data_IF_640170200616
#
_entry.id   IF_640170200616
#
_cell.length_a   1.000
_cell.length_b   1.000
_cell.length_c   1.000
_cell.angle_alpha   90.00
_cell.angle_beta   90.00
_cell.angle_gamma   90.00
#
_symmetry.space_group_name_H-M   'P 1'
#
loop_
_entity.id
_entity.type
_entity.pdbx_description
1 polymer ?
#
# COMPACT_ATOMS: atom_id res chain seq x y z
N UNK A 1 74.74 -65.47 -21.83
CA UNK A 1 75.01 -63.80 -21.45
C UNK A 1 73.63 -63.03 -21.68
N UNK A 2 72.80 -63.07 -21.45
CA UNK A 2 71.58 -62.08 -22.57
C UNK A 2 71.20 -60.65 -21.57
N UNK A 3 71.72 -59.50 -22.91
CA UNK A 3 71.27 -58.16 -22.55
C UNK A 3 70.02 -58.04 -22.14
N UNK A 4 69.66 -57.23 -20.76
CA UNK A 4 68.32 -56.56 -20.80
C UNK A 4 68.07 -55.38 -21.48
N UNK A 5 66.83 -55.28 -22.19
CA UNK A 5 66.32 -54.30 -22.57
C UNK A 5 66.04 -52.97 -21.50
N UNK A 6 66.37 -51.99 -22.30
CA UNK A 6 65.51 -50.92 -21.18
C UNK A 6 64.27 -50.19 -21.36
N UNK A 7 63.67 -50.26 -20.38
CA UNK A 7 61.71 -49.85 -20.50
C UNK A 7 62.03 -48.43 -20.45
N UNK A 8 61.38 -48.16 -21.61
CA UNK A 8 60.32 -46.43 -22.28
C UNK A 8 59.07 -46.03 -21.07
N UNK A 9 59.72 -45.10 -20.51
CA UNK A 9 58.84 -44.20 -19.56
C UNK A 9 57.69 -43.56 -20.27
N UNK A 10 56.31 -43.53 -20.23
CA UNK A 10 55.23 -42.93 -21.10
C UNK A 10 55.01 -41.36 -20.53
N UNK A 11 54.84 -40.69 -21.50
CA UNK A 11 54.81 -38.90 -20.96
C UNK A 11 53.74 -38.87 -21.04
N UNK A 12 52.88 -38.84 -19.83
CA UNK A 12 51.39 -37.84 -19.48
C UNK A 12 51.51 -36.57 -20.48
N UNK A 13 50.55 -36.57 -21.33
CA UNK A 13 50.32 -35.38 -22.16
C UNK A 13 49.15 -34.36 -20.91
N UNK A 14 49.74 -33.36 -20.27
CA UNK A 14 48.87 -32.54 -19.60
C UNK A 14 47.34 -32.09 -21.16
N UNK A 15 46.87 -31.96 -20.73
CA UNK A 15 45.26 -31.21 -21.61
C UNK A 15 45.32 -29.78 -20.82
N UNK A 16 45.09 -28.79 -21.89
CA UNK A 16 44.94 -27.31 -21.80
C UNK A 16 43.41 -26.95 -21.42
N UNK A 17 43.26 -26.57 -19.88
CA UNK A 17 42.08 -25.74 -19.69
C UNK A 17 41.68 -24.96 -20.54
N UNK A 18 40.46 -24.92 -20.44
CA UNK A 18 39.41 -24.23 -21.40
C UNK A 18 39.85 -22.97 -21.06
N UNK A 19 39.87 -21.52 -22.07
CA UNK A 19 39.56 -20.22 -22.19
C UNK A 19 38.33 -20.31 -20.95
N UNK A 20 38.25 -19.16 -20.31
CA UNK A 20 36.95 -18.74 -19.30
C UNK A 20 36.75 -17.62 -20.33
N UNK A 21 35.67 -17.67 -21.48
CA UNK A 21 35.16 -16.68 -22.41
C UNK A 21 34.66 -15.27 -21.63
N UNK A 22 35.78 -14.31 -21.85
CA UNK A 22 34.85 -12.99 -21.41
C UNK A 22 33.43 -12.86 -21.21
N UNK A 23 32.69 -12.54 -20.70
CA UNK A 23 31.28 -12.01 -20.89
C UNK A 23 31.66 -10.57 -21.35
N UNK A 24 30.73 -10.22 -22.46
CA UNK A 24 30.64 -9.18 -22.90
C UNK A 24 30.23 -7.73 -21.73
N UNK A 25 31.04 -6.99 -21.66
CA UNK A 25 30.64 -5.24 -20.81
C UNK A 25 28.69 -5.12 -20.91
N UNK A 26 28.32 -5.49 -19.77
CA UNK A 26 27.31 -4.91 -19.46
C UNK A 26 26.87 -3.53 -19.58
N UNK A 27 26.23 -3.10 -20.50
CA UNK A 27 25.67 -1.78 -20.99
C UNK A 27 24.92 -1.29 -20.13
N UNK A 28 24.85 0.16 -18.91
CA UNK A 28 24.26 -0.22 -18.09
C UNK A 28 22.52 0.44 -18.79
N UNK A 29 21.72 0.12 -18.76
CA UNK A 29 20.46 0.13 -19.43
C UNK A 29 20.00 1.28 -18.39
N UNK A 30 19.60 2.08 -19.50
CA UNK A 30 19.02 3.48 -18.79
C UNK A 30 17.50 3.21 -17.69
N UNK A 31 17.54 3.85 -16.49
CA UNK A 31 16.32 3.61 -15.76
C UNK A 31 14.89 3.39 -16.34
N UNK A 32 15.07 2.25 -16.26
CA UNK A 32 13.27 1.96 -17.09
C UNK A 32 11.95 3.22 -16.27
N UNK A 33 11.30 3.45 -17.42
CA UNK A 33 10.37 4.47 -16.34
C UNK A 33 9.57 3.27 -15.33
N UNK A 34 9.72 3.98 -14.24
CA UNK A 34 9.18 3.45 -13.22
C UNK A 34 7.36 3.60 -13.26
N UNK A 35 6.72 2.46 -13.43
CA UNK A 35 5.21 2.73 -13.19
C UNK A 35 4.32 3.13 -12.27
N UNK A 36 3.47 4.24 -12.66
CA UNK A 36 2.73 4.96 -11.53
C UNK A 36 2.61 3.76 -10.59
N UNK A 37 2.79 3.69 -9.21
CA UNK A 37 2.14 3.24 -7.92
C UNK A 37 0.94 3.70 -7.24
N UNK A 38 0.26 3.04 -6.93
CA UNK A 38 -1.22 2.95 -6.39
C UNK A 38 -1.13 2.80 -4.37
N UNK A 39 -1.22 4.10 -4.02
CA UNK A 39 -1.23 4.76 -2.86
C UNK A 39 -2.72 4.34 -2.01
N UNK A 40 -2.74 3.75 -1.24
CA UNK A 40 -3.94 3.73 0.05
C UNK A 40 -3.90 4.55 0.91
N UNK A 41 -4.28 5.82 0.64
CA UNK A 41 -4.24 6.62 1.99
C UNK A 41 -5.47 6.27 3.23
N UNK A 42 -5.16 5.88 4.37
CA UNK A 42 -5.54 5.82 5.50
C UNK A 42 -5.39 6.48 6.60
N UNK A 43 -6.60 6.78 7.32
CA UNK A 43 -5.95 7.33 9.10
C UNK A 43 -6.82 7.75 9.79
N UNK A 44 -6.87 8.56 10.87
CA UNK A 44 -8.06 8.27 12.60
C UNK A 44 -9.15 9.16 11.61
N UNK A 45 -10.26 8.54 12.22
CA UNK A 45 -11.44 9.62 11.82
C UNK A 45 -11.45 10.76 12.56
N UNK A 46 -10.57 11.11 13.30
CA UNK A 46 -10.94 12.66 14.47
C UNK A 46 -9.06 12.79 14.15
N UNK A 47 -8.59 12.88 12.89
CA UNK A 47 -7.03 13.25 12.92
C UNK A 47 -7.73 15.04 12.44
N UNK A 48 -6.77 16.18 13.70
CA UNK A 48 -6.56 17.46 13.33
C UNK A 48 -5.82 17.83 11.92
N UNK A 49 -6.67 18.78 11.55
CA UNK A 49 -5.93 19.61 10.05
C UNK A 49 -4.09 19.72 10.01
N UNK A 50 -3.46 19.83 11.55
CA UNK A 50 -2.32 19.83 11.54
C UNK A 50 -1.29 18.58 11.88
N UNK A 51 -1.99 17.49 12.50
CA UNK A 51 -1.49 16.10 12.45
C UNK A 51 -1.85 16.03 11.04
N UNK A 52 -2.46 15.92 10.20
CA UNK A 52 -2.46 15.27 8.58
C UNK A 52 -1.89 16.17 8.07
N UNK A 53 -1.71 17.38 7.83
CA UNK A 53 -0.37 18.41 7.75
C UNK A 53 0.60 18.19 7.99
N UNK A 54 1.12 17.21 8.98
CA UNK A 54 2.71 16.83 9.49
C UNK A 54 2.62 15.46 9.14
N UNK A 55 1.58 14.87 8.68
CA UNK A 55 1.99 13.25 9.03
C UNK A 55 1.80 12.77 7.30
N UNK A 56 0.80 13.38 6.38
CA UNK A 56 0.25 12.86 5.15
C UNK A 56 1.21 13.39 4.44
N UNK A 57 1.24 15.26 4.34
CA UNK A 57 1.33 15.98 2.89
C UNK A 57 2.61 15.69 2.63
N UNK A 58 3.93 15.46 3.50
CA UNK A 58 4.96 14.90 2.68
C UNK A 58 5.05 13.80 1.39
N UNK A 59 4.18 12.67 2.44
CA UNK A 59 3.98 11.51 1.63
C UNK A 59 3.51 11.61 0.58
N UNK A 60 1.99 12.46 0.46
CA UNK A 60 1.41 12.41 -0.81
C UNK A 60 1.60 13.30 -1.92
N UNK A 61 2.74 14.54 -1.56
CA UNK A 61 3.99 15.39 -2.52
C UNK A 61 4.38 14.44 -3.20
N UNK A 62 5.39 13.68 -2.63
CA UNK A 62 5.55 12.77 -3.01
C UNK A 62 5.14 11.76 -3.99
N UNK A 63 3.79 11.35 -3.88
CA UNK A 63 3.27 10.49 -4.59
C UNK A 63 2.92 11.11 -5.76
N UNK A 64 2.41 12.55 -5.41
CA UNK A 64 1.69 13.27 -6.56
C UNK A 64 3.05 13.33 -7.75
N UNK A 65 3.90 13.71 -7.32
CA UNK A 65 5.41 14.00 -8.35
C UNK A 65 5.79 12.79 -8.99
N UNK A 66 5.43 11.52 -8.31
CA UNK A 66 5.57 10.54 -9.13
C UNK A 66 4.48 10.18 -10.07
N UNK A 67 3.81 10.63 -10.21
CA UNK A 67 2.59 10.51 -10.92
C UNK A 67 1.36 9.49 -10.37
N UNK A 68 1.82 9.00 -9.45
CA UNK A 68 0.86 7.69 -8.72
C UNK A 68 -0.71 8.15 -8.64
N UNK A 69 -1.23 6.65 -8.78
CA UNK A 69 -2.56 7.18 -7.81
C UNK A 69 -3.21 7.01 -6.72
N UNK A 70 -4.43 6.90 -6.58
CA UNK A 70 -4.69 7.23 -5.09
C UNK A 70 -6.25 6.30 -4.81
N UNK A 71 -5.89 5.51 -3.60
CA UNK A 71 -6.95 5.02 -3.35
C UNK A 71 -7.78 5.65 -2.07
N UNK A 72 -8.64 6.13 -1.79
CA UNK A 72 -9.50 6.61 -0.27
C UNK A 72 -10.68 5.18 -0.23
N UNK A 73 -11.05 5.83 0.96
CA UNK A 73 -12.19 5.59 1.71
C UNK A 73 -13.13 7.35 1.58
N UNK A 74 -14.56 6.13 1.51
CA UNK A 74 -15.50 7.82 1.97
C UNK A 74 -15.70 7.57 3.63
N UNK A 75 -14.43 7.55 4.58
CA UNK A 75 -14.39 8.00 6.04
C UNK A 75 -14.00 9.35 5.84
N UNK A 76 -14.60 9.71 7.94
CA UNK A 76 -14.47 11.20 7.78
C UNK A 76 -12.87 11.52 8.15
N UNK A 77 -11.99 12.31 7.97
CA UNK A 77 -11.19 12.60 8.92
C UNK A 77 -9.74 12.46 8.11
N UNK A 78 -9.09 11.70 7.74
CA UNK A 78 -7.78 11.46 6.84
C UNK A 78 -8.08 11.52 5.68
N UNK A 79 -8.90 10.24 5.30
CA UNK A 79 -9.94 10.25 3.74
C UNK A 79 -10.71 11.88 3.30
N UNK A 80 -11.04 12.03 4.52
CA UNK A 80 -11.84 13.62 3.57
C UNK A 80 -10.59 14.41 3.59
N UNK A 81 -9.47 14.06 4.42
CA UNK A 81 -8.57 15.53 4.33
C UNK A 81 -7.82 15.43 2.94
N UNK A 82 -7.51 14.22 2.97
CA UNK A 82 -6.81 14.15 2.07
C UNK A 82 -7.47 14.10 0.30
N UNK A 83 -8.85 13.86 0.49
CA UNK A 83 -9.50 13.72 -0.74
C UNK A 83 -9.58 15.31 -1.29
N UNK A 84 -9.65 16.38 -0.10
CA UNK A 84 -10.29 17.22 -0.09
C UNK A 84 -8.60 18.21 -0.62
N UNK A 85 -7.70 17.43 -0.02
CA UNK A 85 -6.04 17.79 -0.66
C UNK A 85 -5.54 17.76 -2.12
N UNK A 86 -5.61 16.54 -2.37
CA UNK A 86 -5.94 15.89 -3.74
C UNK A 86 -6.23 16.95 -4.40
N UNK A 87 -7.42 17.62 -4.46
CA UNK A 87 -8.74 18.50 -5.43
C UNK A 87 -7.34 19.56 -5.42
N UNK A 88 -7.27 20.02 -3.98
CA UNK A 88 -6.41 21.64 -3.88
C UNK A 88 -4.94 21.54 -4.72
N UNK A 89 -4.64 20.01 -4.94
CA UNK A 89 -3.38 19.64 -5.64
C UNK A 89 -3.46 19.39 -7.51
N UNK A 90 -4.85 19.68 -7.51
CA UNK A 90 -5.49 19.05 -8.98
C UNK A 90 -4.56 18.28 -9.56
N UNK A 91 -4.95 17.10 -8.89
CA UNK A 91 -4.86 15.99 -9.02
C UNK A 91 -6.47 15.49 -9.76
N UNK A 92 -5.80 15.03 -10.68
CA UNK A 92 -7.18 14.09 -12.25
C UNK A 92 -7.55 13.07 -11.07
N UNK A 93 -9.32 13.67 -10.84
CA UNK A 93 -10.09 12.17 -10.67
C UNK A 93 -9.67 10.90 -11.43
N UNK A 94 -9.50 10.65 -12.24
CA UNK A 94 -9.39 9.58 -12.98
C UNK A 94 -8.20 8.53 -12.08
N UNK A 95 -7.33 9.45 -11.40
CA UNK A 95 -6.30 9.35 -10.55
C UNK A 95 -6.80 8.67 -9.08
N UNK A 96 -7.79 9.00 -8.89
CA UNK A 96 -8.79 8.63 -7.20
C UNK A 96 -9.52 8.18 -7.72
N UNK A 97 -9.17 6.52 -6.66
CA UNK A 97 -10.86 5.41 -6.79
C UNK A 97 -10.83 5.95 -5.15
N UNK A 98 -12.26 5.72 -5.41
CA UNK A 98 -13.17 6.05 -3.97
C UNK A 98 -13.98 4.87 -3.52
N UNK A 99 -13.03 3.99 -2.56
CA UNK A 99 -14.04 2.48 -1.76
C UNK A 99 -14.98 2.78 -0.86
N UNK A 100 -16.30 2.47 -1.67
CA UNK A 100 -17.52 2.73 -0.92
C UNK A 100 -17.51 0.71 -0.10
N UNK A 101 -18.60 0.99 0.74
CA UNK A 101 -19.55 0.05 1.17
C UNK A 101 -20.53 -0.63 1.40
N UNK A 102 -20.99 -1.51 1.02
CA UNK A 102 -22.32 -1.87 1.03
C UNK A 102 -22.67 -3.26 2.47
N UNK A 103 -23.33 -2.50 3.18
CA UNK A 103 -23.93 -3.31 4.61
C UNK A 103 -25.10 -4.61 3.90
N UNK A 104 -24.40 -5.99 4.14
CA UNK A 104 -25.02 -7.07 3.87
C UNK A 104 -26.30 -6.81 4.24
N UNK A 105 -27.53 -7.94 3.37
CA UNK A 105 -29.10 -7.36 3.32
C UNK A 105 -30.03 -7.94 5.18
N UNK A 106 -29.17 -9.10 5.20
CA UNK A 106 -29.75 -9.49 6.55
C UNK A 106 -29.35 -8.98 7.61
N UNK A 107 -28.37 -8.01 7.69
CA UNK A 107 -28.27 -7.48 8.81
C UNK A 107 -29.11 -6.48 9.96
N UNK A 108 -28.89 -6.52 10.99
CA UNK A 108 -29.46 -5.94 11.78
C UNK A 108 -28.79 -4.87 12.63
N UNK A 109 -28.55 -3.63 11.78
CA UNK A 109 -27.66 -2.52 12.28
C UNK A 109 -28.27 -2.33 13.67
N UNK A 110 -27.51 -1.96 14.91
CA UNK A 110 -27.85 -0.93 15.83
C UNK A 110 -28.02 0.79 15.16
N UNK A 111 -28.59 1.80 16.20
CA UNK A 111 -28.72 2.65 15.60
C UNK A 111 -27.74 3.51 15.34
N UNK A 112 -26.80 3.22 15.70
CA UNK A 112 -25.28 4.36 14.94
C UNK A 112 -24.88 3.49 13.85
N UNK A 113 -24.87 2.31 13.74
CA UNK A 113 -24.74 1.77 12.65
C UNK A 113 -25.34 2.32 10.96
N UNK A 114 -27.09 2.24 11.69
CA UNK A 114 -27.47 2.41 10.69
C UNK A 114 -27.35 4.20 9.95
N UNK A 115 -27.41 4.63 11.01
CA UNK A 115 -27.05 6.44 10.92
C UNK A 115 -25.86 5.89 9.99
N UNK A 116 -24.21 5.49 10.61
CA UNK A 116 -23.44 5.92 9.63
C UNK A 116 -23.60 4.68 8.22
N UNK A 117 -24.11 4.06 7.63
CA UNK A 117 -24.74 3.60 6.41
C UNK A 117 -25.43 4.49 5.52
N UNK A 118 -26.09 5.00 6.58
CA UNK A 118 -27.18 5.95 5.33
C UNK A 118 -26.29 7.38 4.95
N UNK A 119 -25.10 7.70 5.86
CA UNK A 119 -24.02 8.69 5.16
C UNK A 119 -23.15 8.24 4.73
N UNK A 120 -22.21 7.07 4.33
CA UNK A 120 -21.20 6.71 4.08
C UNK A 120 -21.13 5.65 2.37
N UNK A 121 -22.88 5.71 2.77
CA UNK A 121 -22.74 4.04 1.71
C UNK A 121 -24.69 3.51 1.09
N UNK A 122 -24.65 4.89 0.88
CA UNK A 122 -26.08 5.04 -0.26
C UNK A 122 -25.66 5.46 -2.08
N UNK A 123 -26.71 4.58 -2.56
CA UNK A 123 -26.67 5.49 -4.03
C UNK A 123 -26.21 6.93 -4.11
N UNK A 124 -26.75 7.54 -3.35
CA UNK A 124 -26.65 9.15 -3.77
C UNK A 124 -24.84 9.62 -3.41
N UNK A 125 -24.12 8.80 -2.51
CA UNK A 125 -22.99 9.11 -2.46
C UNK A 125 -22.42 8.68 -3.60
N UNK A 126 -22.06 7.71 -4.03
CA UNK A 126 -21.42 6.64 -5.01
C UNK A 126 -22.22 7.94 -6.15
N UNK A 127 -23.31 8.15 -6.60
CA UNK A 127 -23.95 9.43 -7.89
C UNK A 127 -22.76 10.36 -7.92
N UNK A 128 -22.98 10.89 -6.30
CA UNK A 128 -22.06 12.23 -6.19
C UNK A 128 -20.48 11.80 -6.86
N UNK A 129 -19.67 11.62 -6.67
CA UNK A 129 -18.24 10.75 -6.89
C UNK A 129 -18.28 10.36 -8.36
N UNK A 130 -19.21 9.81 -8.87
CA UNK A 130 -19.17 9.52 -10.29
C UNK A 130 -19.39 10.71 -11.20
N UNK A 131 -20.20 11.85 -11.20
CA UNK A 131 -20.42 13.07 -11.35
C UNK A 131 -19.05 13.61 -11.00
N UNK A 132 -18.44 13.70 -10.10
CA UNK A 132 -17.37 14.80 -10.12
C UNK A 132 -16.13 13.85 -10.38
N UNK A 133 -15.90 12.82 -11.44
CA UNK A 133 -15.27 12.08 -12.23
C UNK A 133 -13.76 10.86 -11.31
N UNK A 134 -14.49 10.83 -10.70
CA UNK A 134 -13.59 9.73 -9.50
C UNK A 134 -14.24 8.08 -10.13
N UNK A 135 -13.07 7.08 -9.81
CA UNK A 135 -13.54 6.00 -10.07
C UNK A 135 -14.16 5.20 -8.99
N UNK A 136 -14.84 4.65 -9.06
CA UNK A 136 -15.88 4.14 -7.59
C UNK A 136 -15.56 2.26 -7.56
N UNK A 137 -15.62 2.06 -6.33
CA UNK A 137 -14.95 0.49 -6.41
C UNK A 137 -16.04 0.41 -5.04
N UNK A 138 -17.03 -0.58 -4.81
CA UNK A 138 -18.40 -1.18 -3.65
C UNK A 138 -17.85 -2.11 -3.32
N UNK A 139 -17.83 -2.69 -2.20
CA UNK A 139 -17.48 -3.98 -1.52
C UNK A 139 -18.11 -4.25 -0.15
N UNK A 140 -18.72 -5.38 -0.38
CA UNK A 140 -19.63 -6.14 0.43
C UNK A 140 -19.00 -6.42 1.64
N UNK A 141 -20.35 -5.78 2.74
CA UNK A 141 -19.37 -5.78 4.29
C UNK A 141 -19.59 -4.76 5.22
N UNK A 142 -18.58 -4.21 5.71
CA UNK A 142 -17.98 -2.97 6.61
C UNK A 142 -16.83 -2.52 6.28
N UNK A 143 -16.64 -1.36 6.67
CA UNK A 143 -15.66 -0.79 7.03
C UNK A 143 -14.29 -2.14 7.05
N UNK A 144 -14.12 -2.68 7.70
CA UNK A 144 -12.92 -3.47 7.91
C UNK A 144 -12.93 -4.14 6.42
N UNK A 145 -13.85 -4.50 5.85
CA UNK A 145 -14.02 -5.32 4.29
C UNK A 145 -13.12 -4.77 3.43
N UNK A 146 -13.97 -3.69 3.11
CA UNK A 146 -13.34 -2.21 2.49
C UNK A 146 -11.97 -2.01 2.97
N UNK A 147 -11.83 -1.64 3.61
CA UNK A 147 -9.89 -1.31 4.09
C UNK A 147 -9.41 -2.74 3.68
N UNK A 148 -9.97 -3.15 3.98
CA UNK A 148 -8.71 -4.61 3.18
C UNK A 148 -8.58 -4.98 1.97
N UNK A 149 -9.99 -4.46 1.07
CA UNK A 149 -9.82 -4.25 -0.16
C UNK A 149 -8.84 -3.64 -0.71
N UNK A 150 -9.07 -1.86 -0.35
CA UNK A 150 -8.07 -1.22 -0.60
C UNK A 150 -6.56 -1.79 -0.42
N UNK A 151 -6.12 -2.22 0.93
CA UNK A 151 -4.71 -2.43 0.93
C UNK A 151 -4.21 -3.74 0.07
N UNK A 152 -5.09 -4.79 -0.05
CA UNK A 152 -5.17 -5.25 -1.15
C UNK A 152 -5.06 -4.97 -2.77
N UNK A 153 -5.90 -4.07 -3.21
CA UNK A 153 -5.82 -3.40 -5.10
C UNK A 153 -4.58 -1.94 -4.53
N UNK A 154 -4.14 -1.75 -3.55
CA UNK A 154 -2.89 -0.57 -3.39
C UNK A 154 -1.24 -1.19 -3.11
N UNK A 155 0.01 -0.90 -4.12
CA UNK A 155 1.45 -1.14 -4.31
C UNK A 155 1.53 -0.57 -2.38
N UNK A 156 1.52 0.22 -1.75
CA UNK A 156 1.54 0.65 -0.59
C UNK A 156 0.24 2.00 -0.26
N UNK A 157 0.77 1.83 1.39
CA UNK A 157 0.14 3.27 1.80
C UNK A 157 0.43 4.05 2.46
N UNK A 158 -0.01 5.23 2.75
CA UNK A 158 -0.01 6.68 2.91
C UNK A 158 -0.66 6.52 4.53
N UNK A 159 -0.07 6.40 5.76
CA UNK A 159 -0.89 6.17 6.66
C UNK A 159 0.16 6.87 7.89
N UNK A 160 -0.55 6.88 9.37
CA UNK A 160 -0.37 7.02 10.24
C UNK A 160 -0.87 6.60 11.45
N UNK A 161 -0.47 5.80 12.60
CA UNK A 161 -1.01 5.12 13.40
C UNK A 161 -0.51 6.41 14.52
N UNK A 162 -1.29 7.12 14.96
CA UNK A 162 -1.31 7.71 16.61
C UNK A 162 -0.73 6.84 17.79
N UNK A 163 0.56 7.49 18.66
CA UNK A 163 0.88 6.83 19.20
C UNK A 163 0.13 6.56 20.27
N UNK A 164 0.73 5.83 21.47
CA UNK A 164 -0.01 5.73 22.47
C UNK A 164 -0.34 6.84 23.59
N UNK A 165 0.41 7.75 24.25
CA UNK A 165 0.28 8.59 24.57
C UNK A 165 -0.39 9.66 24.08
N UNK A 166 -0.67 9.38 22.72
CA UNK A 166 -1.77 10.44 22.52
C UNK A 166 -3.15 10.53 22.03
N UNK A 167 -3.45 9.10 22.16
CA UNK A 167 -4.13 8.44 21.73
C UNK A 167 -5.58 8.31 23.68
N UNK A 168 -4.43 7.81 24.85
CA UNK A 168 -4.70 8.17 25.68
C UNK A 168 -5.09 9.18 26.28
N UNK A 169 -4.39 10.73 25.79
CA UNK A 169 -4.56 11.73 26.02
C UNK A 169 -6.20 12.50 25.46
N UNK A 170 -6.04 11.98 24.20
CA UNK A 170 -7.46 12.05 23.00
C UNK A 170 -8.58 11.71 23.63
N UNK A 171 -8.44 10.28 24.28
CA UNK A 171 -10.24 9.34 24.68
C UNK A 171 -10.05 9.32 26.00
N UNK A 172 -9.17 9.73 27.03
CA UNK A 172 -9.33 9.94 28.53
C UNK A 172 -9.79 8.73 29.17
N UNK A 173 -10.85 8.68 29.91
CA UNK A 173 -11.49 7.67 30.44
C UNK A 173 -12.10 7.10 29.46
N UNK A 174 -12.12 6.58 28.06
CA UNK A 174 -12.53 6.22 27.47
C UNK A 174 -11.54 5.37 26.59
N UNK A 175 -10.50 5.55 26.62
CA UNK A 175 -9.09 5.18 26.37
C UNK A 175 -9.08 3.88 26.96
N UNK A 176 -8.71 2.70 25.68
CA UNK A 176 -8.93 1.13 25.67
C UNK A 176 -7.09 1.08 25.25
N UNK A 177 -6.29 0.78 26.37
CA UNK A 177 -4.58 0.40 26.03
C UNK A 177 -4.72 -0.48 25.22
N UNK A 178 -5.43 -1.75 24.82
CA UNK A 178 -5.68 -3.41 24.15
C UNK A 178 -6.14 -2.94 22.70
N UNK A 179 -6.75 -1.99 22.46
CA UNK A 179 -7.72 -1.09 21.83
C UNK A 179 -7.06 -1.25 20.03
N UNK A 180 -6.68 -1.78 19.01
CA UNK A 180 -6.59 -2.13 18.24
C UNK A 180 -7.07 -1.27 17.23
N UNK A 181 -6.33 0.49 16.55
CA UNK A 181 -7.29 0.82 15.41
C UNK A 181 -7.40 0.69 14.47
N UNK A 182 -8.45 1.13 13.48
CA UNK A 182 -8.55 0.68 12.32
C UNK A 182 -7.23 1.12 11.60
N UNK A 183 -6.39 2.44 11.56
CA UNK A 183 -5.51 2.22 10.77
C UNK A 183 -4.37 0.96 11.32
N UNK A 184 -4.42 0.86 12.36
CA UNK A 184 -3.16 0.13 13.04
C UNK A 184 -3.55 -1.80 12.02
N UNK A 185 -4.80 -1.76 12.00
CA UNK A 185 -5.04 -3.14 11.12
C UNK A 185 -4.37 -2.49 10.10
N UNK A 186 -4.78 -1.48 9.07
CA UNK A 186 -4.36 -1.35 8.15
C UNK A 186 -3.14 -1.55 7.55
N UNK A 187 -1.88 -1.05 8.49
CA UNK A 187 -0.66 -1.53 8.66
C UNK A 187 -0.21 -2.37 9.02
N UNK A 188 -1.04 -3.91 9.62
CA UNK A 188 -0.68 -4.85 10.15
C UNK A 188 -1.07 -5.38 8.45
N UNK A 189 -2.31 -5.68 8.51
CA UNK A 189 -2.43 -6.02 6.31
C UNK A 189 -1.52 -5.72 6.19
N UNK A 190 -0.91 -5.02 5.31
CA UNK A 190 0.03 -3.98 4.75
C UNK A 190 1.05 -5.39 4.81
N UNK A 191 1.51 -4.92 5.95
CA UNK A 191 3.05 -5.69 6.78
C UNK A 191 2.42 -7.46 6.41
N UNK A 192 1.42 -7.87 6.34
CA UNK A 192 1.11 -9.25 5.72
C UNK A 192 1.65 -9.67 4.40
N UNK A 193 0.64 -8.48 3.77
CA UNK A 193 0.59 -8.79 2.20
C UNK A 193 2.26 -8.63 1.74
N UNK A 194 2.97 -7.45 2.56
CA UNK A 194 4.58 -7.56 1.72
C UNK A 194 4.75 -8.84 2.05
N UNK A 195 5.22 -9.57 3.17
CA UNK A 195 5.45 -10.68 3.51
C UNK A 195 4.62 -11.68 2.47
N UNK A 196 3.94 -11.78 2.21
CA UNK A 196 3.50 -13.04 1.37
C UNK A 196 3.70 -12.79 -0.27
N UNK A 197 4.03 -11.45 -0.51
CA UNK A 197 4.39 -11.16 -1.67
C UNK A 197 6.17 -10.93 -2.28
N UNK A 198 6.80 -11.19 -1.39
CA UNK A 198 8.13 -10.57 -1.35
C UNK A 198 8.58 -9.64 -1.36
N UNK A 199 8.20 -8.50 -1.06
CA UNK A 199 8.06 -7.12 -1.63
C UNK A 199 9.04 -6.64 -0.40
N UNK A 200 10.42 -6.19 0.09
CA UNK A 200 11.10 -5.55 1.26
C UNK A 200 10.32 -4.75 1.83
N UNK A 201 10.52 -4.28 3.32
CA UNK A 201 9.83 -2.81 3.47
C UNK A 201 10.79 -1.84 3.34
N UNK A 202 10.01 -1.08 2.56
CA UNK A 202 10.25 0.45 2.30
C UNK A 202 10.69 1.42 4.07
N UNK A 203 11.87 0.98 4.28
CA UNK A 203 12.11 1.96 5.65
C UNK A 203 12.31 3.18 5.40
#
# INVERSE_FOLDING_TARGET
>A
MLARKPRRRAGHQQTPLPRRARLPPTIPQPPQPQRARTAFVSGHINITPQQFSFHYVPALDAAIHRGDTFILSAARGADTLALAYLRTRNVDPSRITIYLHTPQPNRKPNATQARVDKMQSTPEVEERYRKEGYNIRVTQGYHDERDAACTDASDYDILWVRGETETAALYGSKYRPSRISGTQKNRDRRLLKDKRTGIPELS
#
